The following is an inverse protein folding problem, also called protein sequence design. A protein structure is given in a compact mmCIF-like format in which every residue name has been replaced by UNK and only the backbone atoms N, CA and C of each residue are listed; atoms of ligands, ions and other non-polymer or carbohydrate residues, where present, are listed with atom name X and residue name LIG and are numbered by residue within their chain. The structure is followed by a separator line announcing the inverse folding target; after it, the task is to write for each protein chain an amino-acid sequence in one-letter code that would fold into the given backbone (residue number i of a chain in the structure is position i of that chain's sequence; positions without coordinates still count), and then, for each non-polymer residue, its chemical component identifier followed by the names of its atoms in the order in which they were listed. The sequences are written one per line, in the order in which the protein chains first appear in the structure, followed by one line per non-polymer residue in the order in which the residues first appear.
data_IF_256918431983
#
_entry.id   IF_256918431983
#
_cell.length_a   1.000
_cell.length_b   1.000
_cell.length_c   1.000
_cell.angle_alpha   90.00
_cell.angle_beta   90.00
_cell.angle_gamma   90.00
#
_symmetry.space_group_name_H-M   'P 1'
#
loop_
_entity.id
_entity.type
_entity.pdbx_description
1 polymer ?
#
# COMPACT_ATOMS: atom_id res chain seq x y z
N UNK A 1 -23.93 30.88 -18.20
CA UNK A 1 -23.81 31.37 -17.03
C UNK A 1 -22.42 31.22 -16.04
N UNK A 2 -22.10 32.32 -15.57
CA UNK A 2 -20.65 32.53 -14.87
C UNK A 2 -20.25 31.68 -13.58
N UNK A 3 -19.41 30.87 -13.32
CA UNK A 3 -19.16 30.38 -11.84
C UNK A 3 -20.00 31.17 -10.82
N UNK A 4 -19.75 32.56 -10.71
CA UNK A 4 -20.02 33.66 -9.88
C UNK A 4 -21.68 33.85 -9.66
N UNK A 5 -22.30 33.32 -10.58
CA UNK A 5 -23.66 33.55 -11.00
C UNK A 5 -24.33 32.64 -10.38
N UNK A 6 -24.01 31.50 -10.65
CA UNK A 6 -24.35 30.21 -9.96
C UNK A 6 -23.97 29.93 -8.58
N UNK A 7 -22.98 30.17 -7.87
CA UNK A 7 -22.61 30.80 -6.56
C UNK A 7 -23.23 31.76 -5.85
N UNK A 8 -23.47 32.95 -6.46
CA UNK A 8 -24.64 33.75 -6.01
C UNK A 8 -26.23 33.42 -5.73
N UNK A 9 -26.65 32.65 -6.60
CA UNK A 9 -27.75 32.12 -6.58
C UNK A 9 -28.00 30.93 -5.28
N UNK A 10 -27.15 30.13 -5.40
CA UNK A 10 -26.93 29.28 -3.95
C UNK A 10 -26.89 30.13 -2.56
N UNK A 11 -26.23 31.15 -2.11
CA UNK A 11 -26.20 31.63 -1.20
C UNK A 11 -26.94 32.57 -1.04
N UNK A 12 -28.02 33.22 -1.89
CA UNK A 12 -28.94 34.22 -1.74
C UNK A 12 -30.49 32.85 -1.24
N UNK A 13 -30.41 31.21 -1.81
CA UNK A 13 -31.55 30.59 -1.19
C UNK A 13 -31.24 29.83 -0.04
N UNK A 14 -29.95 30.06 0.25
CA UNK A 14 -29.81 29.70 1.38
C UNK A 14 -29.76 30.93 2.83
N UNK A 15 -31.31 31.27 3.22
CA UNK A 15 -30.96 32.16 3.95
C UNK A 15 -30.35 33.01 5.17
N UNK A 16 -29.16 33.24 4.99
CA UNK A 16 -28.30 33.65 6.20
C UNK A 16 -29.00 34.61 7.39
N UNK A 17 -28.71 34.92 8.61
CA UNK A 17 -29.18 35.66 9.05
C UNK A 17 -28.14 36.98 9.80
N UNK A 18 -27.58 37.28 8.81
CA UNK A 18 -26.63 38.37 8.90
C UNK A 18 -27.36 39.93 8.07
N UNK A 19 -27.20 40.93 8.89
CA UNK A 19 -27.62 42.64 8.28
C UNK A 19 -27.65 42.25 7.07
N UNK A 20 -28.47 42.98 6.08
CA UNK A 20 -28.16 42.90 4.64
C UNK A 20 -26.71 43.59 4.08
N UNK A 21 -26.55 44.88 4.84
CA UNK A 21 -25.20 45.45 4.28
C UNK A 21 -24.49 44.86 4.56
N UNK A 22 -23.90 44.03 5.53
CA UNK A 22 -22.91 42.98 6.05
C UNK A 22 -22.58 41.47 5.32
N UNK A 23 -24.11 41.47 4.64
CA UNK A 23 -24.02 39.92 3.49
C UNK A 23 -23.53 40.41 2.47
N UNK A 24 -23.93 41.72 1.89
CA UNK A 24 -23.62 42.12 0.75
C UNK A 24 -22.06 42.78 0.45
N UNK A 25 -21.93 43.17 1.57
CA UNK A 25 -20.07 43.09 1.46
C UNK A 25 -19.26 42.31 1.58
N UNK A 26 -19.78 41.32 2.69
CA UNK A 26 -19.14 39.63 2.30
C UNK A 26 -19.17 38.89 0.93
N UNK A 27 -20.34 38.94 0.35
CA UNK A 27 -20.52 38.10 -0.84
C UNK A 27 -19.97 38.78 -1.88
N UNK A 28 -19.92 40.55 -1.98
CA UNK A 28 -18.76 41.05 -3.30
C UNK A 28 -17.29 41.05 -3.00
N UNK A 29 -17.26 40.80 -1.28
CA UNK A 29 -15.45 40.36 -1.37
C UNK A 29 -14.91 39.05 -1.52
N UNK A 30 -16.13 38.01 -1.48
CA UNK A 30 -15.96 36.48 -1.70
C UNK A 30 -16.09 36.32 -3.16
N UNK A 31 -16.89 36.69 -3.89
CA UNK A 31 -17.32 36.87 -5.14
C UNK A 31 -15.46 37.51 -6.35
N UNK A 32 -15.17 38.48 -5.88
CA UNK A 32 -14.27 39.57 -6.16
C UNK A 32 -13.02 38.16 -6.18
N UNK A 33 -12.60 37.62 -4.86
CA UNK A 33 -11.74 36.73 -4.29
C UNK A 33 -11.50 35.49 -5.61
N UNK A 34 -13.02 35.22 -5.75
CA UNK A 34 -13.04 33.98 -6.73
C UNK A 34 -12.93 34.08 -8.27
N UNK A 35 -12.79 35.44 -8.64
CA UNK A 35 -12.86 35.41 -9.96
C UNK A 35 -11.73 36.10 -10.15
N UNK A 36 -11.06 37.08 -9.12
CA UNK A 36 -9.25 37.16 -8.66
C UNK A 36 -8.63 35.73 -9.04
N UNK A 37 -8.87 34.65 -8.17
CA UNK A 37 -7.92 33.48 -8.52
C UNK A 37 -8.36 32.30 -10.08
N UNK A 38 -9.72 32.87 -10.59
CA UNK A 38 -10.02 32.07 -11.98
C UNK A 38 -9.07 33.27 -12.82
N UNK A 39 -9.06 34.61 -12.73
CA UNK A 39 -8.06 35.30 -13.68
C UNK A 39 -6.62 34.34 -13.42
N UNK A 40 -5.92 34.60 -12.14
CA UNK A 40 -4.50 34.20 -11.58
C UNK A 40 -4.54 33.02 -11.89
N UNK A 41 -5.33 31.74 -11.87
CA UNK A 41 -4.89 30.55 -12.63
C UNK A 41 -4.94 30.46 -14.22
N UNK A 42 -5.62 31.80 -14.61
CA UNK A 42 -5.30 31.21 -16.01
C UNK A 42 -3.95 32.22 -16.66
N UNK A 43 -3.45 33.00 -15.92
CA UNK A 43 -2.02 33.66 -16.49
C UNK A 43 -0.89 32.93 -16.02
N UNK A 44 -0.95 31.80 -15.12
CA UNK A 44 0.05 31.30 -15.01
C UNK A 44 0.58 29.44 -15.38
N UNK A 45 1.29 29.68 -16.83
CA UNK A 45 2.07 28.69 -17.29
C UNK A 45 3.06 28.33 -15.84
N UNK A 46 2.27 26.92 -15.87
CA UNK A 46 3.03 26.20 -14.77
C UNK A 46 4.46 25.46 -15.23
N UNK A 47 5.31 25.49 -14.33
CA UNK A 47 6.60 24.56 -15.04
C UNK A 47 6.53 23.23 -14.80
N UNK A 48 7.14 23.06 -15.69
CA UNK A 48 7.01 21.31 -16.33
C UNK A 48 8.16 20.47 -15.49
N UNK A 49 8.06 20.57 -14.14
CA UNK A 49 8.56 19.91 -13.28
C UNK A 49 8.32 19.52 -11.89
N UNK A 50 6.79 19.56 -12.04
CA UNK A 50 5.78 18.99 -11.30
C UNK A 50 5.14 17.48 -11.92
N UNK A 51 5.21 17.59 -13.50
CA UNK A 51 5.12 16.17 -14.08
C UNK A 51 6.08 15.20 -13.71
N UNK A 52 6.55 15.68 -13.61
CA UNK A 52 8.15 14.74 -13.54
C UNK A 52 8.52 13.84 -12.36
N UNK A 53 7.84 14.57 -11.22
CA UNK A 53 7.83 14.21 -10.10
C UNK A 53 6.71 13.00 -10.05
N UNK A 54 5.72 12.84 -10.36
CA UNK A 54 4.60 12.29 -10.11
C UNK A 54 4.33 10.94 -10.94
N UNK A 55 5.71 10.55 -11.83
CA UNK A 55 5.48 9.88 -12.82
C UNK A 55 6.12 8.49 -13.09
N UNK A 56 7.12 8.65 -12.08
CA UNK A 56 8.20 7.78 -11.17
C UNK A 56 6.86 6.42 -10.61
N UNK A 57 7.50 5.53 -11.42
CA UNK A 57 7.00 4.05 -11.15
C UNK A 57 7.60 3.95 -9.38
N UNK A 58 8.31 4.40 -8.96
CA UNK A 58 9.28 4.33 -7.46
C UNK A 58 8.15 5.01 -6.66
N UNK A 59 7.90 5.92 -6.74
CA UNK A 59 7.33 6.89 -6.11
C UNK A 59 5.77 6.57 -5.84
N UNK A 60 5.51 5.74 -6.13
CA UNK A 60 3.89 4.90 -6.17
C UNK A 60 4.24 3.59 -5.40
N UNK A 61 4.80 3.19 -5.72
CA UNK A 61 5.58 1.84 -4.90
C UNK A 61 5.93 1.44 -3.45
N UNK A 62 6.70 2.89 -3.39
CA UNK A 62 6.94 3.43 -1.90
C UNK A 62 5.35 4.26 -0.71
N UNK A 63 4.63 4.74 -1.77
CA UNK A 63 3.62 5.13 -1.29
C UNK A 63 2.60 3.75 -0.77
N UNK A 64 2.55 2.64 -1.26
CA UNK A 64 1.84 1.64 -0.66
C UNK A 64 2.79 0.88 0.35
N UNK A 65 3.60 0.66 0.03
CA UNK A 65 4.38 0.16 0.68
C UNK A 65 4.46 0.43 2.25
N UNK A 66 4.21 2.26 2.40
CA UNK A 66 4.28 2.27 3.75
C UNK A 66 2.92 2.63 4.56
N UNK A 67 1.94 2.44 3.60
CA UNK A 67 0.37 2.01 3.75
C UNK A 67 0.40 0.22 4.57
N UNK A 68 1.16 -0.70 4.38
CA UNK A 68 1.48 -1.67 4.48
C UNK A 68 2.13 -1.66 5.97
N UNK A 69 2.88 -1.12 6.01
CA UNK A 69 3.62 -1.30 8.05
C UNK A 69 3.21 -0.55 8.96
N UNK A 70 2.41 0.65 8.27
CA UNK A 70 1.70 1.77 9.35
C UNK A 70 0.64 0.95 9.99
N UNK A 71 -0.36 0.10 8.66
CA UNK A 71 -1.22 -0.59 8.92
C UNK A 71 -1.13 -1.76 10.46
N UNK A 72 0.51 -2.16 10.69
CA UNK A 72 0.71 -3.61 11.68
C UNK A 72 1.26 -2.90 12.70
N UNK A 73 2.02 -1.52 13.02
CA UNK A 73 2.57 -1.15 14.39
C UNK A 73 1.20 -0.74 15.30
N UNK A 74 -0.20 -0.55 14.63
CA UNK A 74 -1.59 0.13 15.37
C UNK A 74 -2.00 -1.00 16.39
N UNK A 75 -2.16 -2.32 15.47
CA UNK A 75 -2.63 -3.29 15.57
C UNK A 75 -2.16 -3.81 17.11
N UNK A 76 -0.59 -3.13 17.33
CA UNK A 76 -0.47 -4.20 18.90
C UNK A 76 -0.77 -2.96 20.30
N UNK A 77 -1.83 -2.62 20.20
CA UNK A 77 -1.35 -1.81 21.97
C UNK A 77 -3.19 -0.96 22.07
N UNK A 78 -4.32 -1.30 21.41
CA UNK A 78 -5.35 -1.47 21.83
C UNK A 78 -6.49 -2.86 22.36
N UNK A 79 -6.09 -2.93 23.36
CA UNK A 79 -6.52 -4.05 24.21
C UNK A 79 -7.52 -3.57 25.13
N UNK A 80 -8.63 -3.15 24.18
CA UNK A 80 -10.27 -2.52 25.02
C UNK A 80 -11.15 -3.15 24.68
N UNK A 81 -12.23 -3.11 25.47
CA UNK A 81 -13.24 -4.41 25.20
C UNK A 81 -14.04 -3.72 24.33
N UNK A 82 -14.52 -4.47 23.80
CA UNK A 82 -15.39 -4.61 21.90
C UNK A 82 -16.76 -5.58 22.47
N UNK A 83 -18.00 -4.38 22.34
CA UNK A 83 -19.52 -5.03 22.63
C UNK A 83 -19.92 -4.49 21.04
N UNK A 84 -20.83 -5.51 20.85
CA UNK A 84 -21.64 -5.75 19.47
C UNK A 84 -20.98 -5.80 18.02
N UNK A 85 -19.66 -4.63 17.73
CA UNK A 85 -19.37 -4.42 16.97
C UNK A 85 -18.42 -5.50 15.85
N UNK A 86 -17.34 -6.00 16.52
CA UNK A 86 -16.62 -6.77 15.66
C UNK A 86 -17.46 -8.33 16.06
N UNK A 87 -18.44 -8.78 16.37
CA UNK A 87 -18.75 -9.81 15.87
C UNK A 87 -20.20 -9.33 14.47
N UNK A 88 -20.52 -8.52 13.96
CA UNK A 88 -20.75 -8.55 13.23
C UNK A 88 -19.87 -8.21 11.86
N UNK A 89 -18.36 -8.11 11.75
CA UNK A 89 -17.83 -7.87 10.82
C UNK A 89 -16.31 -8.91 10.49
N UNK A 90 -16.67 -9.88 11.77
CA UNK A 90 -16.17 -11.00 11.71
C UNK A 90 -16.80 -12.10 10.03
N UNK A 91 -18.09 -11.99 11.19
CA UNK A 91 -19.63 -12.23 10.21
C UNK A 91 -19.68 -12.14 8.94
N UNK A 92 -19.30 -10.97 8.33
CA UNK A 92 -18.95 -9.92 7.16
C UNK A 92 -17.47 -10.87 6.50
N UNK A 93 -16.87 -10.87 7.20
CA UNK A 93 -15.43 -11.75 6.45
C UNK A 93 -15.64 -12.60 6.07
N UNK A 94 -16.09 -13.57 6.98
CA UNK A 94 -16.73 -15.04 6.41
C UNK A 94 -17.56 -15.21 5.88
N UNK A 95 -18.68 -15.13 6.01
CA UNK A 95 -19.33 -14.68 4.55
C UNK A 95 -18.99 -14.46 3.47
N UNK A 96 -18.00 -13.53 3.02
CA UNK A 96 -17.51 -13.18 2.10
C UNK A 96 -15.94 -14.12 1.46
N UNK A 97 -15.56 -14.40 2.72
CA UNK A 97 -14.95 -15.94 2.74
C UNK A 97 -15.29 -16.91 1.56
N UNK A 98 -16.43 -17.67 2.09
CA UNK A 98 -17.39 -18.77 1.92
C UNK A 98 -18.22 -17.89 0.39
N UNK A 99 -18.01 -17.13 -0.47
CA UNK A 99 -18.57 -16.61 -1.27
C UNK A 99 -17.69 -17.61 -2.63
N UNK A 100 -18.15 -18.13 -3.79
CA UNK A 100 -17.30 -18.79 -4.96
C UNK A 100 -16.35 -18.11 -5.36
N UNK A 101 -16.64 -17.07 -5.58
CA UNK A 101 -16.06 -15.87 -5.90
C UNK A 101 -16.64 -14.65 -5.78
N UNK A 102 -15.18 -13.35 -5.18
CA UNK A 102 -15.64 -12.27 -5.65
C UNK A 102 -14.73 -11.37 -6.65
N UNK A 103 -15.60 -10.28 -7.13
CA UNK A 103 -15.21 -9.66 -7.82
C UNK A 103 -15.46 -8.14 -7.30
N UNK A 104 -14.00 -7.52 -7.70
CA UNK A 104 -13.88 -5.58 -6.99
C UNK A 104 -13.57 -4.97 -8.21
N UNK A 105 -14.03 -4.00 -7.98
CA UNK A 105 -13.67 -2.62 -9.01
C UNK A 105 -13.45 -2.26 -8.41
N UNK A 106 -12.38 -1.08 -7.91
CA UNK A 106 -12.15 -0.06 -7.96
C UNK A 106 -11.82 1.10 -8.67
N UNK A 107 -12.43 2.19 -8.56
CA UNK A 107 -12.50 4.25 -8.89
C UNK A 107 -12.30 5.05 -8.18
N UNK A 108 -11.56 6.08 -8.36
CA UNK A 108 -11.31 6.68 -7.50
C UNK A 108 -10.51 7.78 -8.34
N UNK A 109 -10.15 9.54 -8.14
CA UNK A 109 -9.31 10.43 -8.33
C UNK A 109 -7.89 10.04 -8.20
N UNK A 110 -7.61 9.27 -7.40
CA UNK A 110 -6.42 9.00 -7.09
C UNK A 110 -5.78 7.44 -6.81
N UNK A 111 -6.69 6.75 -7.40
CA UNK A 111 -6.68 5.50 -6.90
C UNK A 111 -6.62 4.54 -8.65
N UNK A 112 -5.51 4.05 -8.67
CA UNK A 112 -5.40 2.92 -10.23
C UNK A 112 -6.51 2.44 -10.08
N UNK A 113 -7.23 2.73 -10.99
CA UNK A 113 -8.32 1.62 -11.55
C UNK A 113 -8.20 0.39 -11.50
N UNK A 114 -8.43 -0.67 -10.49
CA UNK A 114 -7.97 -2.25 -10.68
C UNK A 114 -9.62 -2.49 -10.86
N UNK A 115 -9.58 -3.69 -11.43
CA UNK A 115 -10.40 -4.81 -11.33
C UNK A 115 -10.01 -6.08 -11.06
N UNK A 116 -10.76 -6.56 -10.16
CA UNK A 116 -10.12 -8.33 -9.79
C UNK A 116 -11.31 -8.92 -8.98
N UNK A 117 -10.30 -10.34 -9.17
CA UNK A 117 -11.00 -11.82 -8.75
C UNK A 117 -10.71 -12.01 -7.92
N UNK A 118 -11.60 -12.97 -6.89
CA UNK A 118 -10.74 -13.59 -6.01
C UNK A 118 -11.73 -14.77 -5.92
N UNK A 119 -11.03 -16.36 -5.67
CA UNK A 119 -11.54 -17.07 -5.02
C UNK A 119 -10.66 -18.14 -4.22
N UNK A 120 -11.30 -17.92 -2.69
CA UNK A 120 -10.43 -18.12 -1.50
C UNK A 120 -10.31 -19.93 -1.81
N UNK A 121 -11.43 -20.63 -1.80
CA UNK A 121 -11.48 -22.16 -1.90
C UNK A 121 -10.49 -22.28 -2.55
N UNK A 122 -10.15 -21.90 -4.13
CA UNK A 122 -9.58 -22.25 -5.09
C UNK A 122 -8.07 -21.71 -5.15
N UNK A 123 -7.90 -20.83 -4.28
CA UNK A 123 -6.77 -19.70 -3.94
C UNK A 123 -6.65 -18.90 -5.15
N UNK A 124 -7.07 -18.73 -6.15
CA UNK A 124 -7.26 -18.13 -7.08
C UNK A 124 -7.30 -16.26 -6.96
N UNK A 125 -6.47 -15.93 -8.13
CA UNK A 125 -6.42 -14.07 -7.83
C UNK A 125 -6.61 -13.92 -9.19
N UNK A 126 -7.32 -12.84 -9.74
CA UNK A 126 -7.19 -12.05 -10.78
C UNK A 126 -7.28 -10.87 -10.62
N UNK A 127 -5.88 -9.82 -11.06
CA UNK A 127 -6.23 -8.06 -11.38
C UNK A 127 -5.76 -7.82 -12.75
N UNK A 128 -6.57 -6.89 -12.83
CA UNK A 128 -6.58 -6.06 -14.02
C UNK A 128 -6.52 -4.44 -13.82
N UNK A 129 -5.60 -4.38 -14.21
CA UNK A 129 -4.88 -2.48 -13.79
C UNK A 129 -5.85 -1.03 -15.15
N UNK A 130 -6.16 -0.25 -15.46
CA UNK A 130 -6.44 0.31 -16.07
C UNK A 130 -5.63 0.55 -17.52
N UNK A 131 -4.41 0.47 -17.35
CA UNK A 131 -3.12 0.40 -18.44
C UNK A 131 -3.26 -0.86 -19.28
N UNK A 132 -4.14 -2.08 -19.05
CA UNK A 132 -4.64 -3.17 -19.64
C UNK A 132 -3.19 -4.52 -19.06
N UNK A 133 -2.74 -4.27 -17.88
CA UNK A 133 -2.09 -5.01 -17.59
C UNK A 133 -2.69 -6.00 -16.93
N UNK A 134 -2.08 -7.17 -16.87
CA UNK A 134 -3.36 -8.78 -16.10
C UNK A 134 -2.50 -9.35 -15.43
N UNK A 135 -2.90 -9.83 -14.71
CA UNK A 135 -2.26 -10.89 -13.78
C UNK A 135 -3.04 -11.52 -13.37
N UNK A 136 -2.53 -13.01 -13.42
CA UNK A 136 -3.42 -14.23 -12.91
C UNK A 136 -2.51 -15.19 -12.15
N UNK A 137 -3.23 -15.56 -10.82
CA UNK A 137 -2.43 -16.37 -9.96
C UNK A 137 -2.92 -17.84 -9.88
N UNK A 138 -2.97 -18.44 -9.82
CA UNK A 138 -3.68 -20.13 -9.46
C UNK A 138 -2.57 -20.65 -8.09
N UNK A 139 -2.81 -20.45 -7.10
CA UNK A 139 -1.43 -21.07 -6.31
C UNK A 139 -1.42 -22.22 -6.04
N UNK A 140 -2.18 -23.48 -6.07
CA UNK A 140 -2.55 -24.63 -6.15
C UNK A 140 -1.41 -25.01 -6.89
N UNK A 141 -1.80 -24.35 -7.95
CA UNK A 141 -1.11 -24.68 -9.47
C UNK A 141 0.52 -24.33 -9.18
N UNK A 142 0.63 -23.20 -8.20
CA UNK A 142 1.90 -22.78 -8.36
C UNK A 142 2.43 -21.83 -9.54
N UNK A 143 1.16 -21.45 -10.12
CA UNK A 143 1.31 -20.97 -11.59
C UNK A 143 0.94 -19.45 -11.72
N UNK A 144 1.76 -18.81 -11.89
CA UNK A 144 1.82 -17.03 -11.79
C UNK A 144 2.29 -16.56 -13.73
N UNK A 145 0.59 -15.98 -14.24
CA UNK A 145 0.42 -15.37 -15.30
C UNK A 145 0.38 -13.66 -15.52
N UNK A 146 1.30 -13.23 -16.44
CA UNK A 146 1.85 -11.72 -16.34
C UNK A 146 1.23 -11.74 -17.74
N UNK A 147 0.21 -10.39 -18.18
CA UNK A 147 0.02 -10.12 -19.79
C UNK A 147 0.61 -8.51 -19.20
N UNK A 148 1.44 -8.30 -20.24
CA UNK A 148 1.75 -6.98 -21.01
C UNK A 148 1.42 -6.62 -22.21
N UNK A 149 -0.03 -5.66 -22.29
CA UNK A 149 -0.34 -4.92 -23.37
C UNK A 149 0.30 -4.46 -24.41
N UNK A 150 1.51 -4.13 -24.08
CA UNK A 150 2.81 -3.22 -24.97
C UNK A 150 3.43 -4.19 -25.96
N UNK A 151 3.30 -5.38 -25.25
CA UNK A 151 4.47 -6.58 -26.27
C UNK A 151 3.53 -7.42 -26.29
N UNK A 152 2.05 -7.72 -26.43
CA UNK A 152 1.04 -8.48 -26.20
C UNK A 152 1.83 -9.87 -25.90
N UNK A 153 2.29 -9.69 -24.72
CA UNK A 153 2.94 -11.12 -24.62
C UNK A 153 2.47 -11.31 -22.72
N UNK A 154 1.97 -13.05 -22.85
CA UNK A 154 1.92 -13.52 -21.64
C UNK A 154 2.93 -14.47 -20.80
N UNK A 155 3.94 -13.34 -20.30
CA UNK A 155 4.83 -14.36 -19.40
C UNK A 155 4.55 -15.48 -18.00
N UNK A 156 4.54 -16.77 -18.23
CA UNK A 156 4.07 -17.73 -17.42
C UNK A 156 4.88 -18.18 -16.93
N UNK A 157 5.18 -17.92 -15.21
CA UNK A 157 6.17 -18.28 -14.22
C UNK A 157 5.25 -19.54 -13.43
N UNK A 158 6.31 -20.60 -13.08
CA UNK A 158 5.64 -21.40 -12.07
C UNK A 158 6.55 -21.04 -10.80
N UNK A 159 6.19 -21.23 -9.18
CA UNK A 159 6.54 -21.28 -8.31
C UNK A 159 5.83 -20.91 -7.11
N UNK A 160 6.25 -21.05 -5.46
CA UNK A 160 5.78 -20.36 -4.56
C UNK A 160 5.88 -18.97 -4.90
N UNK A 161 4.66 -18.29 -5.77
CA UNK A 161 4.16 -17.26 -5.16
C UNK A 161 3.66 -16.76 -4.06
N UNK A 162 4.03 -16.30 -2.55
CA UNK A 162 3.10 -15.63 -1.96
C UNK A 162 1.94 -14.27 -2.10
N UNK A 163 1.68 -15.04 -2.84
CA UNK A 163 0.58 -13.44 -3.77
C UNK A 163 -0.76 -13.41 -2.79
N UNK A 164 -1.16 -14.62 -2.56
CA UNK A 164 -2.17 -14.85 -1.16
C UNK A 164 -2.09 -14.44 -0.18
N UNK A 165 -0.79 -14.02 0.09
CA UNK A 165 -0.94 -13.14 1.47
C UNK A 165 -0.74 -12.03 1.03
N UNK A 166 -0.29 -11.45 -0.32
CA UNK A 166 -0.66 -9.68 -0.20
C UNK A 166 -2.22 -9.60 -0.48
N UNK A 167 -2.74 -10.56 -1.00
CA UNK A 167 -4.56 -10.78 -0.92
C UNK A 167 -5.02 -10.47 -0.19
N UNK A 168 -5.02 -11.93 0.70
CA UNK A 168 -5.04 -12.58 1.85
C UNK A 168 -5.56 -11.00 2.82
N UNK A 169 -4.53 -10.47 3.09
CA UNK A 169 -4.23 -9.03 3.69
C UNK A 169 -4.72 -7.75 2.95
N UNK A 170 -5.01 -7.80 1.70
CA UNK A 170 -5.73 -7.12 1.01
C UNK A 170 -7.36 -6.86 0.89
N UNK A 171 -7.36 -8.45 0.25
CA UNK A 171 -9.53 -7.94 0.28
C UNK A 171 -9.99 -7.94 1.20
N UNK A 172 -9.23 -8.93 1.87
CA UNK A 172 -10.08 -9.12 3.31
C UNK A 172 -9.64 -8.67 4.48
N UNK A 173 -8.31 -8.37 4.63
CA UNK A 173 -7.51 -7.26 5.31
C UNK A 173 -7.43 -6.06 5.43
N UNK A 174 -8.39 -5.57 4.21
CA UNK A 174 -9.31 -4.29 4.23
C UNK A 174 -10.07 -3.76 5.23
N UNK A 175 -11.37 -5.07 5.17
CA UNK A 175 -12.12 -4.83 6.25
C UNK A 175 -11.81 -4.67 7.34
N UNK A 176 -11.34 -5.59 7.47
CA UNK A 176 -9.81 -5.71 8.95
C UNK A 176 -9.05 -4.93 9.35
N UNK A 177 -8.34 -3.93 8.38
CA UNK A 177 -8.01 -2.47 8.54
C UNK A 177 -8.72 -1.92 9.36
N UNK A 178 -9.93 -1.75 8.17
CA UNK A 178 -11.05 -0.72 8.58
C UNK A 178 -11.53 -0.64 10.12
N UNK A 179 -11.88 -2.19 10.40
CA UNK A 179 -11.80 -2.72 11.88
C UNK A 179 -10.64 -2.23 12.51
N UNK A 180 -9.62 -2.31 12.30
CA UNK A 180 -8.65 -2.28 13.80
C UNK A 180 -8.53 -0.46 13.29
N UNK A 181 -8.58 0.67 12.41
CA UNK A 181 -9.09 1.96 12.51
C UNK A 181 -10.33 2.34 13.52
N UNK A 182 -11.26 1.82 13.09
CA UNK A 182 -12.46 1.25 14.03
C UNK A 182 -12.24 1.43 15.37
N UNK A 183 -11.65 0.61 15.77
CA UNK A 183 -11.26 0.44 17.11
C UNK A 183 -10.50 1.34 17.79
N UNK A 184 -9.60 1.59 16.93
CA UNK A 184 -8.65 2.88 17.77
C UNK A 184 -8.91 4.07 17.40
N UNK A 185 -9.84 4.59 16.37
CA UNK A 185 -10.43 5.63 16.27
C UNK A 185 -11.69 6.33 16.97
N UNK A 186 -11.79 5.21 17.99
CA UNK A 186 -12.75 5.61 19.22
C UNK A 186 -13.64 6.41 19.30
N UNK A 187 -14.74 6.23 18.29
CA UNK A 187 -15.40 6.70 18.69
C UNK A 187 -17.11 6.85 17.55
N UNK A 188 -16.99 6.96 16.14
CA UNK A 188 -18.00 7.60 15.15
C UNK A 188 -18.15 6.44 13.92
N UNK A 189 -19.37 5.14 14.54
CA UNK A 189 -19.90 4.59 13.87
C UNK A 189 -21.24 4.52 14.06
N UNK A 190 -21.67 4.89 12.45
CA UNK A 190 -23.17 5.00 12.78
C UNK A 190 -23.56 3.46 11.80
N UNK A 191 -24.48 2.96 12.05
CA UNK A 191 -25.23 1.59 11.74
C UNK A 191 -26.65 2.42 11.32
N UNK A 192 -27.06 2.28 10.13
CA UNK A 192 -28.42 2.85 9.67
C UNK A 192 -28.81 1.83 8.75
N UNK A 193 -30.45 1.20 8.35
CA UNK A 193 -30.92 0.93 7.49
C UNK A 193 -30.54 1.08 6.05
N UNK A 194 -30.54 0.98 5.19
CA UNK A 194 -30.88 1.50 3.81
C UNK A 194 -30.68 0.56 2.82
N UNK A 195 -30.95 1.18 1.29
CA UNK A 195 -31.11 0.43 0.40
C UNK A 195 -29.54 1.01 -0.72
N UNK A 196 -29.01 -0.24 -1.56
CA UNK A 196 -28.26 -0.13 -2.22
C UNK A 196 -28.67 -1.29 -3.59
N UNK A 197 -28.83 -0.51 -4.96
CA UNK A 197 -28.83 -0.89 -6.10
C UNK A 197 -30.41 -1.97 -5.74
N UNK A 198 -31.32 -1.50 -5.37
CA UNK A 198 -32.48 -2.31 -5.11
C UNK A 198 -32.98 -3.44 -3.60
N UNK A 199 -31.26 -3.68 -3.06
CA UNK A 199 -31.66 -4.24 -2.12
C UNK A 199 -31.28 -3.72 -0.53
N UNK A 200 -31.72 -4.41 0.49
CA UNK A 200 -31.46 -3.84 1.68
C UNK A 200 -30.49 -4.56 2.21
N UNK A 201 -30.01 -2.98 2.52
CA UNK A 201 -28.36 -3.06 3.56
C UNK A 201 -28.42 -2.35 4.71
N UNK A 202 -27.51 -2.50 5.46
CA UNK A 202 -26.59 -1.96 6.31
C UNK A 202 -26.12 -1.44 6.31
N UNK A 203 -26.08 -0.11 6.22
CA UNK A 203 -24.83 1.52 6.01
C UNK A 203 -24.21 1.68 7.08
N UNK A 204 -22.82 1.26 6.85
CA UNK A 204 -22.12 1.59 8.31
C UNK A 204 -21.15 3.19 7.50
N UNK A 205 -21.57 3.94 8.45
CA UNK A 205 -20.58 5.58 8.30
C UNK A 205 -19.12 5.23 9.50
N UNK A 206 -18.08 5.79 8.98
CA UNK A 206 -17.28 5.31 9.77
C UNK A 206 -16.08 6.38 9.35
N UNK A 207 -16.10 7.26 10.58
CA UNK A 207 -15.08 8.50 10.80
C UNK A 207 -14.02 8.17 11.52
N UNK A 208 -13.17 8.56 11.00
CA UNK A 208 -11.44 8.43 12.24
C UNK A 208 -10.38 9.30 11.70
N UNK A 209 -9.50 10.19 12.76
CA UNK A 209 -8.53 10.86 12.77
C UNK A 209 -6.99 9.92 12.56
N UNK A 210 -6.47 9.94 11.94
CA UNK A 210 -5.22 8.79 11.24
C UNK A 210 -4.07 9.49 11.76
N UNK A 211 -3.67 9.51 13.29
CA UNK A 211 -3.42 10.44 14.28
C UNK A 211 -1.47 10.48 13.98
N UNK A 212 -0.60 9.60 13.29
CA UNK A 212 0.57 9.33 12.63
C UNK A 212 0.35 10.00 11.27
N UNK A 213 -0.34 10.11 10.68
CA UNK A 213 -0.57 10.49 9.29
C UNK A 213 -1.23 11.63 9.22
N UNK A 214 -1.38 12.25 9.95
CA UNK A 214 -2.51 14.10 10.17
C UNK A 214 -3.24 13.99 9.45
N UNK A 215 -4.23 12.78 9.13
CA UNK A 215 -5.47 13.11 8.03
C UNK A 215 -7.17 12.59 8.73
N UNK A 216 -7.54 12.99 8.38
CA UNK A 216 -9.39 12.61 8.70
C UNK A 216 -9.64 11.68 7.32
N UNK A 217 -10.08 10.26 7.62
CA UNK A 217 -10.68 9.28 7.18
C UNK A 217 -12.05 8.76 7.51
N UNK A 218 -12.77 9.04 6.24
CA UNK A 218 -14.39 8.60 6.09
C UNK A 218 -14.68 7.49 5.42
N UNK A 219 -15.26 6.07 5.89
CA UNK A 219 -15.84 5.21 4.95
C UNK A 219 -16.99 5.12 5.34
N UNK A 220 -17.62 4.57 4.12
CA UNK A 220 -19.42 4.65 4.10
C UNK A 220 -19.75 3.67 3.27
N UNK A 221 -19.80 2.13 4.08
CA UNK A 221 -19.93 0.81 3.53
C UNK A 221 -21.49 0.43 3.65
N UNK A 222 -22.21 -0.20 2.39
CA UNK A 222 -22.95 -1.00 2.44
C UNK A 222 -22.84 -2.68 2.33
N UNK A 223 -23.37 -3.12 3.74
CA UNK A 223 -23.84 -4.71 3.74
C UNK A 223 -24.88 -4.75 3.38
N UNK A 224 -25.14 -5.82 2.41
CA UNK A 224 -26.48 -6.69 2.55
C UNK A 224 -27.16 -7.57 3.32
N UNK A 225 -28.23 -6.99 3.91
CA UNK A 225 -28.76 -7.51 5.09
C UNK A 225 -29.02 -9.17 5.52
N UNK A 226 -28.98 -9.59 4.11
CA UNK A 226 -29.40 -11.58 3.93
C UNK A 226 -28.05 -12.31 4.26
N UNK A 227 -27.07 -11.75 3.42
CA UNK A 227 -25.74 -12.96 2.92
C UNK A 227 -25.07 -11.98 3.80
N UNK A 228 -25.08 -10.82 4.35
CA UNK A 228 -24.01 -10.20 5.42
C UNK A 228 -23.03 -10.04 4.40
N UNK A 229 -22.58 -9.35 3.15
CA UNK A 229 -21.36 -9.33 2.22
C UNK A 229 -21.33 -7.81 1.83
N UNK A 230 -20.27 -7.32 1.82
CA UNK A 230 -20.34 -5.90 1.21
C UNK A 230 -20.72 -5.59 -0.07
N UNK A 231 -21.27 -4.65 -0.44
CA UNK A 231 -21.68 -4.84 -1.67
C UNK A 231 -20.85 -3.29 -2.22
N UNK A 232 -20.51 -2.37 -1.65
CA UNK A 232 -20.32 -1.22 -2.01
C UNK A 232 -19.63 -0.78 -0.43
N UNK A 233 -17.94 0.27 -1.16
CA UNK A 233 -17.73 0.94 -0.38
C UNK A 233 -17.01 2.22 -0.93
N UNK A 234 -17.47 3.35 -0.18
CA UNK A 234 -16.56 4.64 -0.29
C UNK A 234 -15.31 5.02 0.37
N UNK A 235 -14.51 5.39 0.35
CA UNK A 235 -13.62 5.94 1.29
C UNK A 235 -13.36 7.36 0.46
N UNK A 236 -12.89 8.20 1.38
CA UNK A 236 -12.43 9.44 1.35
C UNK A 236 -10.82 10.12 2.66
N UNK A 237 -10.46 11.02 2.27
CA UNK A 237 -9.22 11.32 2.72
C UNK A 237 -9.25 12.44 2.83
N UNK A 238 -9.19 13.36 3.81
CA UNK A 238 -9.26 14.98 4.06
C UNK A 238 -7.65 15.05 4.59
N UNK A 239 -7.46 15.90 4.19
CA UNK A 239 -5.63 16.64 5.15
C UNK A 239 -6.35 17.62 6.02
N UNK A 240 -5.60 18.35 6.88
CA UNK A 240 -5.37 18.73 7.92
C UNK A 240 -6.17 20.25 7.88
N UNK A 241 -6.70 21.00 6.97
CA UNK A 241 -7.64 21.62 6.51
C UNK A 241 -9.03 21.66 5.90
N UNK A 242 -9.34 20.48 6.06
CA UNK A 242 -10.49 19.06 6.19
C UNK A 242 -10.56 19.47 4.57
N UNK A 243 -9.64 19.36 3.77
CA UNK A 243 -9.98 19.38 2.10
C UNK A 243 -9.75 17.78 1.48
N UNK A 244 -10.73 17.57 1.18
CA UNK A 244 -10.50 16.18 0.15
C UNK A 244 -9.74 16.32 -0.18
N UNK A 245 -8.94 14.98 -0.08
CA UNK A 245 -7.41 14.78 -0.89
C UNK A 245 -7.78 13.71 -1.76
N UNK A 246 -8.55 12.64 -1.09
CA UNK A 246 -8.68 11.16 -2.02
C UNK A 246 -10.12 10.92 -2.15
N UNK A 247 -11.00 10.38 -2.68
CA UNK A 247 -11.99 10.04 -2.85
C UNK A 247 -11.76 8.62 -3.75
N UNK A 248 -12.32 7.11 -3.17
CA UNK A 248 -12.57 6.20 -4.07
C UNK A 248 -13.68 5.26 -3.61
N UNK A 249 -14.08 4.53 -4.54
CA UNK A 249 -15.39 3.64 -4.65
C UNK A 249 -14.88 2.58 -4.75
N UNK A 250 -15.34 1.07 -3.98
CA UNK A 250 -14.74 0.16 -4.26
C UNK A 250 -16.52 -0.60 -4.02
N UNK A 251 -16.29 -1.45 -5.35
CA UNK A 251 -18.19 -2.09 -6.27
C UNK A 251 -17.01 -3.94 -5.44
N UNK A 252 -18.59 -4.53 -5.30
CA UNK A 252 -18.35 -6.02 -5.07
C UNK A 252 -19.33 -6.50 -5.70
N UNK A 253 -19.05 -7.70 -6.09
CA UNK A 253 -20.34 -8.54 -6.44
C UNK A 253 -19.74 -10.10 -6.38
N UNK A 254 -20.44 -11.13 -6.40
CA UNK A 254 -20.38 -12.49 -5.93
C UNK A 254 -21.16 -13.42 -7.04
N UNK A 255 -19.94 -13.71 -8.29
CA UNK A 255 -20.42 -14.42 -9.18
C UNK A 255 -20.41 -15.92 -8.47
N UNK A 256 -21.18 -16.82 -9.28
CA UNK A 256 -21.29 -18.39 -8.79
C UNK A 256 -19.79 -18.67 -9.62
N UNK A 257 -19.52 -18.24 -10.97
CA UNK A 257 -18.17 -18.78 -11.46
C UNK A 257 -17.45 -17.39 -11.93
N UNK A 258 -16.07 -17.53 -11.67
CA UNK A 258 -15.05 -16.70 -12.16
C UNK A 258 -14.30 -17.19 -13.32
N UNK A 259 -13.25 -16.17 -13.69
CA UNK A 259 -11.90 -16.46 -14.68
C UNK A 259 -11.61 -17.92 -13.97
N UNK A 260 -11.04 -18.58 -15.07
CA UNK A 260 -10.53 -19.99 -15.24
C UNK A 260 -9.04 -19.62 -15.34
N UNK A 261 -8.71 -19.23 -16.57
CA UNK A 261 -8.35 -18.14 -17.30
C UNK A 261 -7.57 -16.85 -17.50
N UNK A 262 -6.38 -16.36 -17.96
CA UNK A 262 -5.94 -15.06 -17.53
C UNK A 262 -7.08 -14.52 -19.24
N UNK A 263 -7.14 -15.50 -20.17
CA UNK A 263 -7.78 -15.25 -20.98
C UNK A 263 -9.32 -14.99 -20.97
N UNK A 264 -9.90 -15.29 -19.66
CA UNK A 264 -11.05 -15.25 -19.60
C UNK A 264 -11.66 -13.60 -18.59
N UNK A 265 -10.27 -12.62 -18.27
CA UNK A 265 -10.33 -11.39 -18.49
C UNK A 265 -9.83 -10.58 -19.61
N UNK A 266 -10.19 -11.06 -20.49
CA UNK A 266 -9.79 -10.35 -21.79
C UNK A 266 -8.26 -10.14 -22.35
N UNK A 267 -7.54 -11.19 -21.99
CA UNK A 267 -6.33 -11.23 -22.71
C UNK A 267 -6.73 -11.93 -24.16
N UNK A 268 -5.94 -10.98 -25.08
CA UNK A 268 -6.19 -11.70 -26.49
C UNK A 268 -5.42 -13.15 -26.75
N UNK A 269 -5.96 -13.77 -27.18
CA UNK A 269 -5.95 -15.46 -27.38
C UNK A 269 -4.38 -15.50 -28.36
N UNK A 270 -4.29 -14.12 -29.39
CA UNK A 270 -3.26 -14.06 -30.16
C UNK A 270 -2.42 -13.72 -29.33
N UNK A 271 -2.38 -13.29 -28.01
CA UNK A 271 -0.88 -12.97 -27.28
C UNK A 271 0.35 -14.05 -26.97
N UNK A 272 1.71 -13.54 -27.65
CA UNK A 272 2.58 -14.42 -27.45
C UNK A 272 2.38 -14.78 -26.07
N UNK A 273 2.74 -16.23 -26.12
CA UNK A 273 2.80 -16.59 -24.70
C UNK A 273 4.47 -17.10 -24.68
N UNK A 274 5.15 -16.58 -23.48
CA UNK A 274 6.39 -16.88 -23.11
C UNK A 274 7.08 -17.72 -21.84
N UNK A 275 7.33 -18.72 -21.63
CA UNK A 275 7.81 -18.84 -20.00
C UNK A 275 8.99 -17.73 -19.82
N UNK A 276 8.65 -17.33 -18.17
CA UNK A 276 9.36 -16.77 -17.70
C UNK A 276 10.36 -17.32 -17.22
N UNK A 277 11.76 -16.68 -17.84
CA UNK A 277 13.34 -17.22 -17.08
C UNK A 277 13.80 -17.32 -15.67
N UNK A 278 12.41 -16.55 -14.71
CA UNK A 278 13.05 -16.49 -13.78
C UNK A 278 13.07 -17.41 -12.84
N UNK A 279 13.05 -18.95 -13.13
CA UNK A 279 13.48 -19.90 -12.13
C UNK A 279 15.12 -19.84 -12.31
N UNK A 280 15.95 -19.35 -13.32
CA UNK A 280 17.25 -19.08 -13.27
C UNK A 280 17.75 -17.88 -12.20
N UNK A 281 17.03 -17.22 -12.68
CA UNK A 281 17.40 -15.51 -11.65
C UNK A 281 16.87 -15.72 -9.93
N UNK A 282 15.55 -16.22 -9.89
CA UNK A 282 15.04 -16.78 -8.70
C UNK A 282 16.37 -17.96 -7.78
N UNK A 283 16.72 -18.97 -8.92
CA UNK A 283 18.00 -20.17 -8.30
C UNK A 283 18.73 -19.35 -8.27
N UNK A 284 19.49 -18.34 -8.59
CA UNK A 284 20.63 -17.45 -8.52
C UNK A 284 20.28 -16.69 -7.36
N UNK A 285 19.67 -16.20 -7.19
CA UNK A 285 19.12 -15.49 -6.06
C UNK A 285 19.66 -16.07 -4.82
N UNK A 286 18.33 -17.40 -4.68
CA UNK A 286 17.71 -18.36 -3.49
C UNK A 286 19.63 -19.58 -3.59
N UNK A 287 20.31 -19.38 -4.42
CA UNK A 287 22.03 -20.15 -4.17
C UNK A 287 22.32 -19.09 -3.64
N UNK A 288 22.90 -18.35 -3.80
CA UNK A 288 23.69 -17.30 -3.29
C UNK A 288 23.65 -16.84 -1.91
N UNK A 289 22.07 -16.53 -1.82
CA UNK A 289 21.15 -16.79 -0.36
C UNK A 289 21.73 -17.71 0.91
N UNK A 290 21.54 -18.78 0.24
CA UNK A 290 22.20 -19.76 0.40
C UNK A 290 23.59 -20.15 1.01
N UNK A 291 24.56 -20.11 -0.08
CA UNK A 291 25.77 -20.12 0.27
C UNK A 291 26.06 -18.63 1.25
N UNK A 292 25.78 -17.46 0.80
CA UNK A 292 25.53 -16.17 2.05
C UNK A 292 25.49 -17.07 3.58
N UNK A 293 24.48 -17.54 3.63
CA UNK A 293 24.09 -18.16 4.95
C UNK A 293 24.61 -19.31 5.48
N UNK A 294 25.35 -20.13 4.73
CA UNK A 294 26.06 -21.04 4.92
C UNK A 294 27.57 -20.47 5.74
N UNK A 295 27.89 -18.86 4.98
CA UNK A 295 29.18 -18.85 5.03
C UNK A 295 29.13 -17.90 6.56
N UNK A 296 27.56 -17.76 6.99
CA UNK A 296 27.72 -16.88 8.14
C UNK A 296 27.47 -17.68 9.42
N UNK A 297 26.80 -19.35 9.08
CA UNK A 297 26.55 -20.23 9.86
C UNK A 297 28.65 -21.00 10.55
N UNK A 298 29.03 -21.08 9.24
CA UNK A 298 30.33 -21.59 9.73
C UNK A 298 31.56 -20.79 9.80
N UNK A 299 31.59 -19.52 9.80
CA UNK A 299 32.46 -18.95 10.23
C UNK A 299 32.72 -18.78 11.67
N UNK A 300 33.86 -18.97 12.35
CA UNK A 300 34.52 -19.19 13.50
C UNK A 300 33.80 -17.92 14.08
N UNK A 301 34.39 -16.65 14.16
CA UNK A 301 33.65 -15.19 14.54
C UNK A 301 32.95 -14.58 13.49
N UNK A 302 31.33 -14.11 14.18
CA UNK A 302 30.86 -13.57 13.53
C UNK A 302 29.97 -12.35 14.42
N UNK A 303 30.06 -10.87 13.36
CA UNK A 303 29.48 -9.80 14.42
C UNK A 303 28.32 -9.83 15.01
N UNK A 304 28.15 -9.22 16.10
CA UNK A 304 27.10 -8.72 16.66
C UNK A 304 26.29 -8.00 16.06
N UNK A 305 25.13 -7.70 16.30
CA UNK A 305 24.02 -7.36 15.45
C UNK A 305 24.40 -5.59 15.08
N UNK A 306 25.21 -4.82 15.87
CA UNK A 306 25.03 -3.71 15.69
C UNK A 306 26.63 -3.29 14.89
N UNK A 307 27.86 -4.43 15.32
CA UNK A 307 29.01 -4.46 14.42
C UNK A 307 28.64 -4.97 13.06
N UNK A 308 28.13 -6.28 12.92
CA UNK A 308 27.27 -6.08 11.26
C UNK A 308 27.24 -5.08 11.00
N UNK A 309 26.16 -3.92 11.35
CA UNK A 309 25.72 -3.26 10.36
C UNK A 309 26.81 -1.98 10.00
N UNK A 310 28.03 -1.65 10.69
CA UNK A 310 29.20 -1.12 10.76
C UNK A 310 30.10 -2.04 9.77
N UNK A 311 30.17 -3.16 9.59
CA UNK A 311 30.79 -3.89 8.98
C UNK A 311 30.47 -3.91 7.58
N UNK A 312 29.16 -4.07 7.42
CA UNK A 312 28.47 -4.13 6.02
C UNK A 312 28.71 -2.56 5.21
N UNK A 313 28.48 -1.57 5.91
CA UNK A 313 29.08 -0.48 5.19
C UNK A 313 30.51 -0.29 5.20
N UNK A 314 31.43 -0.84 6.15
CA UNK A 314 32.49 -0.74 6.03
C UNK A 314 33.31 -1.81 4.48
N UNK A 315 32.44 -2.71 4.25
CA UNK A 315 32.88 -3.66 3.17
C UNK A 315 32.20 -2.61 2.01
N UNK A 316 30.99 -1.89 2.19
CA UNK A 316 30.92 -1.22 0.98
C UNK A 316 31.59 -0.38 0.52
N UNK A 317 32.03 0.89 2.07
CA UNK A 317 33.29 1.66 1.14
C UNK A 317 34.55 1.31 0.57
N UNK A 318 34.77 0.13 1.25
CA UNK A 318 35.92 -0.30 0.76
C UNK A 318 35.72 -1.02 -0.77
N UNK A 319 34.69 -1.49 -1.24
CA UNK A 319 34.09 -1.95 -2.47
C UNK A 319 34.47 -3.67 -2.04
N UNK A 320 34.31 -4.17 -1.14
CA UNK A 320 34.14 -5.34 -0.67
C UNK A 320 33.09 -5.97 -1.20
N UNK A 321 32.30 -6.50 -2.28
CA UNK A 321 31.21 -6.52 -2.47
C UNK A 321 30.78 -8.04 -2.43
N UNK A 322 32.00 -8.89 -2.25
CA UNK A 322 31.43 -10.31 -1.75
C UNK A 322 31.44 -10.99 -0.60
N UNK A 323 32.23 -9.99 0.23
CA UNK A 323 31.69 -9.53 1.74
C UNK A 323 30.53 -9.13 2.25
N UNK A 324 29.97 -7.88 1.08
CA UNK A 324 28.53 -7.11 1.65
C UNK A 324 27.54 -8.15 1.19
N UNK A 325 27.71 -9.12 -0.10
CA UNK A 325 26.62 -10.07 -0.18
C UNK A 325 27.26 -11.35 1.14
N UNK A 326 27.76 -11.35 1.74
CA UNK A 326 27.82 -12.33 3.38
C UNK A 326 27.12 -11.26 3.95
N UNK A 327 27.21 -10.29 4.41
CA UNK A 327 26.68 -9.71 5.24
C UNK A 327 24.90 -9.33 5.18
N UNK A 328 24.65 -9.19 4.26
CA UNK A 328 23.68 -8.92 3.56
C UNK A 328 23.16 -9.37 1.98
N UNK A 329 22.82 -11.22 1.97
CA UNK A 329 22.35 -11.78 1.29
C UNK A 329 21.89 -11.27 -0.27
N UNK A 330 20.80 -10.60 0.27
CA UNK A 330 20.09 -9.91 -0.66
C UNK A 330 20.55 -9.11 -1.63
N UNK A 331 21.64 -8.28 -1.44
CA UNK A 331 22.90 -7.34 -1.66
C UNK A 331 23.71 -7.94 -2.98
N UNK A 332 23.06 -9.72 -3.14
CA UNK A 332 24.57 -10.24 -4.02
C UNK A 332 23.30 -9.84 -5.45
N UNK A 333 22.80 -9.50 -5.58
CA UNK A 333 21.83 -9.11 -7.03
C UNK A 333 22.07 -7.34 -7.41
N UNK A 334 22.57 -6.76 -6.72
CA UNK A 334 23.07 -5.20 -6.72
C UNK A 334 24.15 -5.10 -8.05
N UNK A 335 23.21 -4.05 -9.16
CA UNK A 335 24.60 -3.60 -9.74
C UNK A 335 25.74 -3.46 -9.36
N UNK A 336 26.95 -4.05 -9.54
CA UNK A 336 28.03 -3.92 -9.11
C UNK A 336 28.83 -2.64 -9.72
N UNK A 337 28.19 -2.32 -10.91
CA UNK A 337 28.68 -1.22 -11.92
C UNK A 337 28.07 -0.20 -11.24
N UNK A 338 26.98 0.23 -10.58
CA UNK A 338 26.53 1.61 -10.35
C UNK A 338 27.23 1.81 -8.62
N UNK A 339 27.53 0.66 -7.92
CA UNK A 339 28.27 0.95 -6.32
C UNK A 339 29.59 1.16 -6.36
N UNK A 340 30.12 0.69 -7.87
CA UNK A 340 31.47 1.42 -8.29
C UNK A 340 31.47 2.41 -8.27
N UNK A 341 30.62 3.38 -8.54
CA UNK A 341 30.48 4.87 -8.87
C UNK A 341 30.38 5.80 -7.53
N UNK A 342 30.13 5.10 -6.37
CA UNK A 342 29.47 5.57 -5.55
C UNK A 342 30.93 5.92 -4.54
N UNK A 343 30.78 7.63 -4.07
CA UNK A 343 31.98 7.80 -3.36
C UNK A 343 31.57 7.14 -1.56
N UNK A 344 32.66 6.82 -1.32
CA UNK A 344 32.28 6.46 0.15
C UNK A 344 31.77 7.37 1.38
N UNK A 345 30.35 6.74 2.07
CA UNK A 345 29.91 7.65 3.22
C UNK A 345 30.28 7.22 4.59
N UNK A 346 30.40 8.24 5.32
CA UNK A 346 30.37 7.45 7.04
C UNK A 346 29.32 7.65 7.11
N UNK A 347 28.64 6.63 8.21
CA UNK A 347 28.01 6.43 8.76
C UNK A 347 28.01 6.23 10.10
N UNK A 348 26.76 7.00 11.16
CA UNK A 348 26.83 6.62 12.48
C UNK A 348 25.50 5.41 12.90
N UNK A 349 25.61 4.65 14.30
CA UNK A 349 24.81 3.58 14.38
C UNK A 349 24.11 4.21 15.62
N UNK A 350 23.18 3.86 15.89
CA UNK A 350 22.13 3.67 16.94
C UNK A 350 21.85 2.46 17.91
N UNK A 351 21.59 2.17 19.19
CA UNK A 351 21.93 1.11 20.12
C UNK A 351 20.31 0.02 19.39
N UNK A 352 21.01 -0.95 19.12
CA UNK A 352 20.24 -1.89 18.64
C UNK A 352 18.45 -2.44 19.43
N UNK A 353 17.67 -2.46 19.07
CA UNK A 353 15.82 -2.52 19.17
C UNK A 353 16.02 -3.71 18.66
N UNK A 354 14.72 -4.13 19.18
CA UNK A 354 13.97 -5.59 18.73
C UNK A 354 13.33 -4.88 17.53
N UNK A 355 12.95 -5.96 16.87
CA UNK A 355 12.32 -5.64 15.39
C UNK A 355 10.74 -6.14 16.23
N UNK A 356 9.42 -5.47 14.99
CA UNK A 356 8.30 -5.89 15.28
C UNK A 356 8.08 -7.98 15.16
N UNK A 357 8.73 -8.34 14.47
CA UNK A 357 8.75 -9.90 14.33
C UNK A 357 9.87 -10.41 15.35
N UNK A 358 9.67 -11.57 16.05
CA UNK A 358 10.16 -12.48 16.81
C UNK A 358 11.46 -13.05 15.98
N UNK A 359 12.58 -12.92 16.08
CA UNK A 359 14.20 -12.61 15.95
C UNK A 359 14.44 -11.90 15.04
N UNK A 360 14.01 -11.03 14.60
CA UNK A 360 14.34 -10.10 13.82
C UNK A 360 14.94 -8.50 14.80
N UNK A 361 16.23 -7.33 14.23
CA UNK A 361 16.06 -6.62 15.16
C UNK A 361 16.23 -5.16 14.16
N UNK A 362 16.32 -4.12 14.64
CA UNK A 362 16.53 -2.89 13.98
C UNK A 362 18.16 -2.46 14.35
N UNK A 363 18.50 -1.85 13.69
CA UNK A 363 20.25 -0.91 13.55
C UNK A 363 19.66 0.12 13.05
N UNK A 364 18.84 1.59 13.74
CA UNK A 364 18.84 2.79 13.54
C UNK A 364 20.78 3.23 12.82
N UNK A 365 20.09 4.06 11.92
CA UNK A 365 21.95 4.86 11.53
C UNK A 365 21.28 5.93 10.81
N UNK A 366 22.69 6.90 10.42
CA UNK A 366 22.10 8.10 10.01
C UNK A 366 23.93 8.35 9.02
N UNK A 367 24.04 8.77 7.90
CA UNK A 367 25.32 9.49 7.36
C UNK A 367 25.41 10.67 8.26
N UNK A 368 26.92 10.72 8.59
CA UNK A 368 27.87 11.41 9.94
C UNK A 368 27.20 12.77 9.84
N UNK A 369 27.16 13.70 8.77
CA UNK A 369 26.80 14.73 8.41
C UNK A 369 25.30 14.75 8.43
N UNK A 370 24.10 13.91 8.24
CA UNK A 370 22.77 14.69 8.34
C UNK A 370 22.64 14.07 10.40
N UNK A 371 23.22 13.34 10.68
CA UNK A 371 23.04 13.02 12.21
C UNK A 371 23.78 14.26 13.06
N UNK A 372 24.61 14.79 12.43
CA UNK A 372 25.58 15.87 13.38
C UNK A 372 24.49 16.97 13.23
N UNK A 373 23.58 17.40 12.03
CA UNK A 373 22.75 18.30 11.31
C UNK A 373 21.35 18.06 12.43
N UNK A 374 20.63 17.32 12.78
CA UNK A 374 19.39 16.96 13.16
C UNK A 374 19.72 15.85 13.92
N UNK A 375 20.68 15.35 14.74
CA UNK A 375 20.50 14.73 16.10
C UNK A 375 19.37 13.59 16.11
N UNK A 376 19.31 12.93 14.83
CA UNK A 376 18.65 11.62 14.43
C UNK A 376 18.88 10.98 13.29
N UNK A 377 18.91 9.58 13.97
CA UNK A 377 18.83 8.31 12.81
C UNK A 377 17.67 9.00 11.91
N UNK A 378 17.64 8.80 10.43
CA UNK A 378 16.84 8.72 9.68
C UNK A 378 16.52 7.45 8.10
N UNK A 379 17.73 6.56 8.83
CA UNK A 379 17.73 5.09 8.21
C UNK A 379 17.43 3.81 9.12
N UNK A 380 17.08 3.23 8.86
CA UNK A 380 17.20 2.15 9.32
C UNK A 380 17.80 0.28 8.85
N UNK A 381 18.17 -0.41 9.87
CA UNK A 381 19.01 -1.69 9.05
C UNK A 381 18.18 -2.84 9.96
N UNK A 382 17.31 -3.78 9.25
CA UNK A 382 17.07 -4.90 9.72
C UNK A 382 17.75 -6.15 9.36
N UNK A 383 17.61 -6.76 10.69
CA UNK A 383 18.58 -7.81 10.57
C UNK A 383 18.17 -9.22 11.11
N UNK A 384 17.73 -10.33 10.71
CA UNK A 384 17.01 -11.61 11.27
C UNK A 384 18.41 -12.66 11.00
N UNK A 385 18.02 -13.46 11.95
CA UNK A 385 18.66 -15.24 12.23
C UNK A 385 18.01 -16.34 12.00
N UNK A 386 16.63 -15.94 11.21
CA UNK A 386 15.52 -17.03 10.44
C UNK A 386 15.96 -18.22 9.88
N UNK A 387 17.05 -17.67 9.09
CA UNK A 387 17.51 -18.74 8.29
C UNK A 387 19.05 -19.49 8.75
N UNK A 388 20.02 -18.97 10.00
CA UNK A 388 20.43 -19.35 10.61
C UNK A 388 20.34 -20.18 11.46
N UNK A 389 21.24 -21.65 11.73
CA UNK A 389 20.81 -22.72 12.06
C UNK A 389 21.62 -22.31 13.24
N UNK A 390 23.00 -21.76 13.23
CA UNK A 390 23.30 -20.60 14.66
C UNK A 390 22.47 -19.54 15.44
N UNK A 391 21.30 -19.16 14.91
CA UNK A 391 20.81 -17.99 15.61
C UNK A 391 21.44 -16.99 15.20
N UNK A 392 22.57 -16.64 14.27
CA UNK A 392 23.27 -15.52 14.12
C UNK A 392 22.64 -14.69 12.83
N UNK A 393 22.95 -13.32 13.59
CA UNK A 393 22.27 -12.69 12.45
C UNK A 393 23.05 -12.17 11.15
N UNK A 394 21.79 -11.85 10.15
CA UNK A 394 22.09 -11.04 8.71
C UNK A 394 21.59 -10.35 8.57
N UNK A 395 21.92 -9.42 7.66
CA UNK A 395 21.18 -8.29 6.84
C UNK A 395 19.88 -8.99 6.33
N UNK A 396 18.48 -8.54 6.17
CA UNK A 396 17.65 -8.32 5.21
C UNK A 396 17.24 -7.61 4.72
N UNK A 397 17.20 -6.20 5.34
CA UNK A 397 16.91 -4.86 4.42
C UNK A 397 17.72 -3.77 5.04
N UNK A 398 17.71 -2.79 3.74
CA UNK A 398 18.37 -1.69 4.75
C UNK A 398 17.46 -0.14 3.84
N UNK A 399 17.23 0.79 4.26
CA UNK A 399 16.57 1.87 3.83
C UNK A 399 18.00 2.87 3.50
#
# INVERSE_FOLDING_TARGET
MKPAEKLEKLIKEKRYKAGAETYDKALGSFLQAVDEHIKQKSAQTRPKIWRKIVNSRITKLAAAAVIVVVAYVVIHQSGGSIDVATVSFAQITENMKQMPWMHVVTEGTDIVDVEGWVCFERRKLVKKWADGWIRFHDDLKQVFQVYDPDSNTVTISRGKADAFSLVGSSALGFPRLVMEQFEQAGRSVVREPGKYKGKDVTIFKIGGFVGEMGMDMKFEMAVEAERNVVLFLNHKRYDKAGKLVLEGNVYFDYPEKGPESIYDVGVPRSAKTVRGEKEEEKTAYDKAFKEAVSVVDTRENWPEAHDLAIAYWQARNAKNYDEMAIYWPGSATWNRKALKKEEPVEYVFGEVQPGEIEGCLIVPYASKNYFGKHGKYSLEMRLSNEKSSKGRYYIVSGN
#
